data_IF_270046434968
#
_entry.id   IF_270046434968
#
_cell.length_a   1.000
_cell.length_b   1.000
_cell.length_c   1.000
_cell.angle_alpha   90.00
_cell.angle_beta   90.00
_cell.angle_gamma   90.00
#
_symmetry.space_group_name_H-M   'P 1'
#
loop_
_entity.id
_entity.type
_entity.pdbx_description
1 polymer ?
#
# COMPACT_ATOMS: atom_id res chain seq x y z
N UNK A 1 -39.51 -81.26 19.81
CA UNK A 1 -39.26 -80.36 18.22
C UNK A 1 -39.33 -78.62 19.30
N UNK A 2 -38.14 -78.71 19.12
CA UNK A 2 -38.50 -77.11 20.11
C UNK A 2 -38.87 -75.74 18.86
N UNK A 3 -39.35 -74.49 19.31
CA UNK A 3 -39.93 -73.35 18.10
C UNK A 3 -38.41 -72.77 17.76
N UNK A 4 -38.74 -72.14 16.49
CA UNK A 4 -37.37 -71.75 16.22
C UNK A 4 -37.07 -70.08 16.88
N UNK A 5 -35.54 -70.08 17.22
CA UNK A 5 -35.61 -68.49 18.35
C UNK A 5 -35.60 -67.52 16.83
N UNK A 6 -35.91 -66.64 17.46
CA UNK A 6 -36.37 -65.17 16.50
C UNK A 6 -35.44 -64.87 16.23
N UNK A 7 -34.77 -64.22 15.07
CA UNK A 7 -33.71 -63.53 14.66
C UNK A 7 -33.07 -62.24 15.69
N UNK A 8 -32.29 -62.22 15.92
CA UNK A 8 -31.55 -60.93 16.89
C UNK A 8 -31.27 -59.40 16.08
N UNK A 9 -32.09 -58.43 16.11
CA UNK A 9 -32.10 -57.48 15.71
C UNK A 9 -29.98 -57.13 15.30
N UNK A 10 -29.61 -56.93 14.17
CA UNK A 10 -28.12 -56.44 14.17
C UNK A 10 -28.00 -54.92 14.71
N UNK A 11 -26.42 -55.04 15.52
CA UNK A 11 -26.46 -53.62 16.14
C UNK A 11 -26.53 -52.67 14.81
N UNK A 12 -26.63 -51.20 14.88
CA UNK A 12 -26.89 -49.99 13.58
C UNK A 12 -25.04 -50.37 13.49
N UNK A 13 -24.80 -49.71 12.19
CA UNK A 13 -22.89 -49.26 11.96
C UNK A 13 -22.46 -47.64 12.91
N UNK A 14 -21.97 -48.55 13.71
CA UNK A 14 -21.21 -47.26 14.21
C UNK A 14 -20.54 -46.09 13.53
N UNK A 15 -21.22 -45.11 13.11
CA UNK A 15 -20.63 -44.07 12.09
C UNK A 15 -19.92 -43.51 13.17
N UNK A 16 -18.55 -43.05 13.41
CA UNK A 16 -17.33 -42.10 13.76
C UNK A 16 -17.30 -41.23 13.27
N UNK A 17 -17.47 -39.78 13.30
CA UNK A 17 -17.20 -38.38 12.85
C UNK A 17 -15.88 -37.93 13.69
N UNK A 18 -14.87 -37.67 12.92
CA UNK A 18 -14.30 -37.06 13.59
C UNK A 18 -13.74 -35.46 12.79
N UNK A 19 -13.98 -34.35 13.92
CA UNK A 19 -13.64 -32.78 13.32
C UNK A 19 -12.46 -32.45 13.75
N UNK A 20 -11.90 -31.97 12.31
CA UNK A 20 -10.22 -31.45 12.46
C UNK A 20 -10.74 -29.90 12.45
N UNK A 21 -10.67 -29.49 13.35
CA UNK A 21 -11.25 -27.85 14.02
C UNK A 21 -9.22 -27.38 13.29
N UNK A 22 -9.19 -26.60 11.89
CA UNK A 22 -7.85 -25.98 11.65
C UNK A 22 -7.64 -25.09 12.48
N UNK A 23 -7.04 -24.84 13.70
CA UNK A 23 -6.57 -23.46 14.32
C UNK A 23 -6.05 -22.85 13.87
N UNK A 24 -6.62 -22.12 13.13
CA UNK A 24 -6.06 -20.36 12.35
C UNK A 24 -5.66 -19.67 13.19
N UNK A 25 -4.50 -19.18 13.67
CA UNK A 25 -3.58 -17.73 13.79
C UNK A 25 -3.68 -16.54 13.17
N UNK A 26 -4.53 -15.63 13.80
CA UNK A 26 -4.09 -14.47 12.76
C UNK A 26 -3.65 -13.20 13.87
N UNK A 27 -2.71 -12.56 13.18
CA UNK A 27 -1.85 -11.12 13.88
C UNK A 27 -2.13 -10.10 12.50
N UNK A 28 -1.83 -8.79 13.36
CA UNK A 28 -1.72 -7.64 12.50
C UNK A 28 -0.67 -6.74 12.54
N UNK A 29 -0.01 -6.67 11.45
CA UNK A 29 1.49 -5.82 11.98
C UNK A 29 1.28 -4.38 11.07
N UNK A 30 1.40 -3.53 11.87
CA UNK A 30 2.00 -1.94 11.38
C UNK A 30 3.43 -1.95 11.28
N UNK A 31 3.11 -1.12 10.02
CA UNK A 31 4.67 -0.73 9.16
C UNK A 31 4.71 0.20 8.27
N UNK A 32 5.56 0.91 9.57
CA UNK A 32 5.64 2.55 9.21
C UNK A 32 7.09 2.62 8.46
N UNK A 33 7.09 3.35 7.25
CA UNK A 33 8.55 3.59 6.56
C UNK A 33 8.54 5.21 6.67
N UNK A 34 9.38 6.00 7.59
CA UNK A 34 9.37 7.21 7.81
C UNK A 34 10.22 7.74 6.75
N UNK A 35 9.87 8.98 6.64
CA UNK A 35 10.36 9.78 5.48
C UNK A 35 9.86 9.12 3.88
N UNK A 36 9.18 8.17 3.28
CA UNK A 36 8.72 8.06 2.36
C UNK A 36 8.82 8.42 1.36
N UNK A 37 8.01 9.95 1.64
CA UNK A 37 8.52 11.25 0.48
C UNK A 37 9.63 12.12 0.27
N UNK A 38 10.47 11.69 1.28
CA UNK A 38 11.67 12.66 0.55
C UNK A 38 12.67 11.30 0.07
N UNK A 39 12.58 11.38 -1.25
CA UNK A 39 13.08 10.73 -2.43
C UNK A 39 14.60 11.42 -2.66
N UNK A 40 15.49 10.69 -2.59
CA UNK A 40 16.72 10.67 -3.29
C UNK A 40 17.44 9.29 -3.96
N UNK A 41 17.49 8.60 -2.86
CA UNK A 41 18.27 7.32 -3.31
C UNK A 41 17.88 5.39 -3.24
N UNK A 42 16.44 5.74 -3.65
CA UNK A 42 15.44 4.42 -3.76
C UNK A 42 16.06 4.40 -5.04
N UNK A 43 16.92 4.84 -5.89
CA UNK A 43 17.28 4.04 -7.34
C UNK A 43 17.78 2.89 -7.45
N UNK A 44 17.59 1.95 -8.55
CA UNK A 44 18.36 0.51 -8.25
C UNK A 44 17.17 -1.03 -8.03
N UNK A 45 15.90 -0.67 -7.95
CA UNK A 45 15.49 -1.81 -7.17
C UNK A 45 15.45 -2.14 -5.72
N UNK A 46 16.27 -1.06 -5.02
CA UNK A 46 15.95 -1.29 -3.56
C UNK A 46 14.81 -1.72 -2.78
N UNK A 47 14.82 -2.75 -1.86
CA UNK A 47 13.54 -2.91 -1.50
C UNK A 47 13.31 -2.48 0.16
N UNK A 48 12.43 -2.04 0.90
CA UNK A 48 12.47 -1.79 1.96
C UNK A 48 11.48 -2.97 2.79
N UNK A 49 12.59 -3.86 4.27
CA UNK A 49 11.63 -4.98 4.52
C UNK A 49 11.72 -4.36 5.67
N UNK A 50 10.24 -5.00 6.53
CA UNK A 50 9.70 -4.35 8.19
C UNK A 50 11.12 -5.00 9.14
N UNK A 51 10.74 -5.21 10.63
CA UNK A 51 10.91 -5.62 11.36
C UNK A 51 10.32 -7.06 11.10
N UNK A 52 11.11 -8.33 11.50
CA UNK A 52 10.35 -9.83 12.14
C UNK A 52 9.17 -9.51 12.60
N UNK A 53 7.98 -10.26 12.33
CA UNK A 53 6.80 -10.15 13.37
C UNK A 53 6.10 -12.00 13.39
N UNK A 54 5.77 -12.28 14.87
CA UNK A 54 5.84 -13.65 14.67
C UNK A 54 4.10 -13.93 14.68
N UNK A 55 3.52 -14.64 13.68
CA UNK A 55 2.29 -15.26 13.72
C UNK A 55 1.78 -16.45 13.47
N UNK A 56 1.27 -17.34 14.29
CA UNK A 56 0.61 -18.71 14.20
C UNK A 56 2.47 -19.93 14.21
N UNK A 57 3.05 -19.40 15.16
CA UNK A 57 4.53 -19.67 15.54
C UNK A 57 5.48 -19.31 14.32
N UNK A 58 5.41 -18.61 13.38
CA UNK A 58 6.31 -18.52 12.20
C UNK A 58 6.49 -17.05 12.76
N UNK A 59 7.74 -16.77 12.13
CA UNK A 59 7.93 -15.51 11.82
C UNK A 59 8.30 -14.77 10.49
N UNK A 60 7.63 -13.66 10.08
CA UNK A 60 7.49 -12.82 8.73
C UNK A 60 7.72 -12.01 8.59
N UNK A 61 7.88 -11.09 7.69
CA UNK A 61 8.43 -10.25 7.30
C UNK A 61 7.66 -8.85 6.09
N UNK A 62 7.14 -7.67 6.64
CA UNK A 62 6.74 -7.21 4.76
C UNK A 62 7.92 -7.08 4.19
N UNK A 63 7.46 -6.77 2.57
CA UNK A 63 8.96 -6.29 2.01
C UNK A 63 7.96 -5.12 0.92
N UNK A 64 8.17 -3.76 0.98
CA UNK A 64 8.16 -2.89 -0.08
C UNK A 64 9.24 -2.72 -1.42
N UNK A 65 8.17 -2.53 -2.23
CA UNK A 65 9.40 -2.36 -3.65
C UNK A 65 8.44 -0.75 -3.69
N UNK A 66 8.88 0.39 -3.95
CA UNK A 66 8.65 1.57 -4.14
C UNK A 66 8.31 1.95 -5.92
N UNK A 67 9.44 1.37 -6.17
CA UNK A 67 9.82 1.93 -7.68
C UNK A 67 8.60 0.97 -8.36
N UNK A 68 8.10 -0.33 -7.74
CA UNK A 68 7.23 -1.37 -8.54
C UNK A 68 8.15 -1.99 -9.47
N UNK A 69 7.13 -2.54 -9.81
CA UNK A 69 7.52 -3.24 -11.16
C UNK A 69 7.83 -2.85 -12.43
N UNK A 70 7.54 -3.34 -13.36
CA UNK A 70 7.53 -2.69 -15.26
C UNK A 70 6.07 -1.78 -15.09
N UNK A 71 5.64 -0.91 -15.18
CA UNK A 71 4.68 -0.19 -15.06
C UNK A 71 4.39 0.58 -13.67
N UNK A 72 5.08 1.10 -12.79
CA UNK A 72 4.88 1.96 -11.93
C UNK A 72 4.21 1.31 -10.83
N UNK A 73 3.97 0.03 -10.63
CA UNK A 73 3.25 -0.68 -10.02
C UNK A 73 4.15 -0.59 -8.22
N UNK A 74 3.52 0.15 -7.25
CA UNK A 74 3.50 -0.71 -5.99
C UNK A 74 3.92 -1.76 -5.59
N UNK A 75 4.47 -2.49 -4.74
CA UNK A 75 4.53 -3.97 -4.62
C UNK A 75 4.58 -4.30 -2.94
N UNK A 76 3.67 -5.04 -2.36
CA UNK A 76 4.10 -5.56 -1.24
C UNK A 76 4.33 -7.12 -0.95
N UNK A 77 4.94 -7.66 -0.70
CA UNK A 77 5.16 -8.71 -0.22
C UNK A 77 5.11 -9.10 1.21
N UNK A 78 4.21 -10.83 1.57
CA UNK A 78 4.41 -11.17 2.92
C UNK A 78 5.81 -11.85 2.85
N UNK A 79 6.39 -11.89 3.63
CA UNK A 79 8.35 -12.80 3.61
C UNK A 79 7.95 -13.68 4.71
N UNK A 80 8.23 -15.60 4.88
CA UNK A 80 7.89 -16.18 5.36
C UNK A 80 9.83 -16.23 6.36
N UNK A 81 10.11 -16.29 7.24
CA UNK A 81 11.21 -16.36 7.89
C UNK A 81 11.54 -17.23 8.38
N UNK A 82 10.79 -18.20 8.60
CA UNK A 82 11.35 -19.14 9.45
C UNK A 82 12.08 -20.59 8.59
N UNK A 83 12.80 -21.03 8.85
CA UNK A 83 13.73 -21.95 8.39
C UNK A 83 13.41 -23.40 7.78
N UNK A 84 13.10 -23.53 6.90
CA UNK A 84 12.66 -24.76 6.34
C UNK A 84 11.25 -25.04 6.77
N UNK A 85 10.55 -23.99 7.02
CA UNK A 85 8.93 -24.06 6.97
C UNK A 85 8.53 -23.77 5.84
N UNK A 86 6.96 -24.84 5.44
CA UNK A 86 6.02 -24.35 4.33
C UNK A 86 5.00 -24.05 5.10
N UNK A 87 4.09 -23.10 5.00
CA UNK A 87 3.07 -22.68 5.87
C UNK A 87 1.77 -22.10 5.23
N UNK A 88 0.89 -22.09 4.71
CA UNK A 88 -0.60 -21.97 4.19
C UNK A 88 -1.03 -20.61 4.85
N UNK A 89 -0.85 -19.70 4.14
CA UNK A 89 -1.69 -18.46 5.06
C UNK A 89 -2.00 -17.07 4.10
N UNK A 90 -3.30 -16.52 4.43
CA UNK A 90 -3.77 -15.32 3.54
C UNK A 90 -3.54 -14.73 4.55
N UNK A 91 -3.25 -13.40 4.29
CA UNK A 91 -3.05 -12.08 4.39
C UNK A 91 -3.94 -11.02 3.92
N UNK A 92 -4.11 -9.68 4.20
CA UNK A 92 -4.83 -8.51 3.41
C UNK A 92 -3.76 -7.22 4.00
N UNK A 93 -3.26 -6.43 2.93
CA UNK A 93 -2.62 -5.30 3.30
C UNK A 93 -3.60 -4.00 3.42
N UNK A 94 -3.24 -2.78 4.24
CA UNK A 94 -4.14 -1.43 3.71
C UNK A 94 -3.16 -0.67 3.86
N UNK A 95 -2.89 0.55 3.46
CA UNK A 95 -2.67 2.13 3.91
C UNK A 95 -3.18 2.83 4.55
N UNK A 96 -2.52 3.50 6.03
CA UNK A 96 -3.25 4.15 6.61
C UNK A 96 -2.72 5.18 6.60
N UNK A 97 -3.63 6.43 6.34
CA UNK A 97 -3.66 8.02 6.10
C UNK A 97 -2.96 8.62 7.94
N UNK A 98 -1.20 8.78 8.25
CA UNK A 98 -1.12 9.24 9.57
C UNK A 98 -1.84 10.48 9.74
N UNK A 99 -2.10 11.35 8.89
CA UNK A 99 -2.90 12.79 9.02
C UNK A 99 -4.27 12.78 9.54
N UNK A 100 -5.16 11.78 8.74
CA UNK A 100 -6.86 11.96 9.01
C UNK A 100 -6.97 10.91 9.83
N UNK A 101 -6.44 9.92 9.89
CA UNK A 101 -6.40 8.56 10.85
C UNK A 101 -7.98 7.70 9.67
N UNK A 102 -7.47 8.24 8.41
CA UNK A 102 -8.33 7.23 7.92
C UNK A 102 -7.38 6.00 7.49
N UNK A 103 -8.51 5.03 6.28
CA UNK A 103 -7.66 3.65 5.72
C UNK A 103 -8.14 3.62 4.89
N UNK A 104 -7.08 2.90 3.91
CA UNK A 104 -7.59 2.64 2.55
C UNK A 104 -8.31 0.98 2.89
N UNK A 105 -9.36 0.55 1.52
CA UNK A 105 -10.16 -0.80 1.69
C UNK A 105 -8.55 -1.67 1.44
N UNK A 106 -9.24 -2.86 2.48
CA UNK A 106 -8.48 -4.17 2.25
C UNK A 106 -7.72 -4.72 0.94
N UNK A 107 -6.86 -4.68 0.22
CA UNK A 107 -6.54 -5.85 -0.93
C UNK A 107 -6.01 -6.82 0.04
N UNK A 108 -7.23 -7.81 -0.40
CA UNK A 108 -6.53 -9.36 0.21
C UNK A 108 -5.66 -10.42 -1.21
N UNK A 109 -4.76 -10.55 0.01
CA UNK A 109 -4.07 -12.02 -0.43
C UNK A 109 -4.61 -12.90 -0.81
N UNK A 110 -4.77 -13.67 -1.55
CA UNK A 110 -5.32 -15.09 -1.59
C UNK A 110 -4.52 -16.20 -0.92
N UNK A 111 -5.07 -16.99 -0.41
CA UNK A 111 -4.27 -18.50 0.61
C UNK A 111 -3.38 -19.02 -0.35
N UNK A 112 -2.27 -18.75 0.20
CA UNK A 112 -0.92 -18.85 -0.90
C UNK A 112 -0.15 -20.00 0.49
N UNK A 113 0.79 -20.69 -0.43
CA UNK A 113 1.94 -21.26 0.43
C UNK A 113 3.27 -20.87 0.18
N UNK A 114 3.20 -20.14 1.05
CA UNK A 114 4.87 -19.38 1.67
C UNK A 114 5.82 -20.87 1.57
N UNK A 115 6.79 -21.33 1.12
CA UNK A 115 8.27 -21.21 1.56
C UNK A 115 9.40 -20.96 2.20
N UNK A 116 9.74 -20.90 3.30
CA UNK A 116 11.47 -20.03 3.39
C UNK A 116 12.20 -19.76 2.51
N UNK A 117 12.26 -18.64 2.14
CA UNK A 117 13.30 -17.96 1.78
C UNK A 117 12.70 -17.56 -0.06
N UNK A 118 11.73 -18.08 -0.07
CA UNK A 118 10.16 -17.74 -0.95
C UNK A 118 9.52 -17.00 -1.43
N UNK A 119 9.79 -15.57 -2.18
CA UNK A 119 9.08 -14.12 -2.58
C UNK A 119 7.28 -14.56 -2.74
N UNK A 120 6.91 -14.67 -2.24
CA UNK A 120 5.16 -14.40 -2.87
C UNK A 120 4.48 -13.27 -2.45
N UNK A 121 4.03 -12.57 -3.96
CA UNK A 121 3.81 -11.48 -4.72
C UNK A 121 2.35 -11.22 -4.36
N UNK A 122 1.46 -10.22 -3.81
CA UNK A 122 0.65 -9.27 -4.20
C UNK A 122 0.68 -8.05 -4.49
N UNK A 123 0.87 -7.88 -5.88
CA UNK A 123 0.48 -7.10 -7.12
C UNK A 123 -0.66 -6.08 -6.85
N UNK A 124 -0.86 -4.85 -6.39
CA UNK A 124 -1.59 -3.76 -6.69
C UNK A 124 -1.30 -3.19 -7.85
N UNK A 125 -1.60 -2.69 -9.40
CA UNK A 125 -1.45 -1.99 -9.78
C UNK A 125 -2.60 -0.92 -8.77
N UNK A 126 -1.46 0.30 -8.79
CA UNK A 126 -2.10 1.80 -7.55
C UNK A 126 -3.06 1.83 -8.59
N UNK A 127 -3.84 1.76 -9.30
CA UNK A 127 -4.94 2.47 -10.36
C UNK A 127 -5.79 3.01 -9.18
N UNK A 128 -5.85 3.80 -8.11
CA UNK A 128 -6.38 3.78 -6.95
C UNK A 128 -5.87 4.91 -5.75
N UNK A 129 -4.93 5.78 -6.08
CA UNK A 129 -5.49 7.35 -5.62
C UNK A 129 -6.68 7.27 -6.87
N UNK A 130 -7.93 7.54 -6.83
CA UNK A 130 -8.52 8.71 -7.81
C UNK A 130 -7.46 10.05 -8.15
N UNK A 131 -6.69 9.93 -8.77
CA UNK A 131 -6.14 10.89 -8.98
C UNK A 131 -7.16 12.25 -8.89
N UNK A 132 -6.61 13.12 -8.34
CA UNK A 132 -7.65 13.77 -7.95
C UNK A 132 -7.93 14.96 -9.38
N UNK A 133 -9.08 14.89 -9.94
CA UNK A 133 -8.94 15.09 -11.52
C UNK A 133 -8.37 16.04 -11.82
N UNK A 134 -7.25 15.62 -12.39
CA UNK A 134 -5.91 16.43 -12.76
C UNK A 134 -6.36 18.49 -13.26
N UNK A 135 -6.75 18.86 -12.17
CA UNK A 135 -7.38 20.31 -12.23
C UNK A 135 -6.47 21.16 -11.61
N UNK A 136 -5.36 21.01 -11.54
CA UNK A 136 -3.90 22.09 -11.36
C UNK A 136 -3.87 23.41 -12.46
N UNK A 137 -5.32 23.39 -13.07
CA UNK A 137 -5.25 24.50 -13.82
C UNK A 137 -6.25 25.39 -13.22
N UNK A 138 -7.64 24.34 -12.56
CA UNK A 138 -8.32 25.26 -11.59
C UNK A 138 -8.02 25.85 -10.31
N UNK A 139 -7.43 24.62 -9.36
CA UNK A 139 -6.57 25.37 -8.42
C UNK A 139 -5.34 26.41 -8.44
N UNK A 140 -4.73 26.65 -9.41
CA UNK A 140 -3.77 27.72 -9.63
C UNK A 140 -4.85 29.23 -10.20
N UNK A 141 -5.64 28.53 -11.16
CA UNK A 141 -6.79 29.42 -11.26
C UNK A 141 -7.74 30.17 -9.65
N UNK A 142 -7.98 29.55 -8.41
CA UNK A 142 -8.18 29.77 -7.77
C UNK A 142 -7.14 30.27 -6.88
N UNK A 143 -5.67 29.92 -6.83
CA UNK A 143 -4.88 30.70 -6.10
C UNK A 143 -4.52 31.82 -7.13
N UNK A 144 -4.93 32.33 -7.96
CA UNK A 144 -4.75 34.09 -9.13
C UNK A 144 -5.67 34.64 -8.38
N UNK A 145 -6.89 33.99 -8.10
CA UNK A 145 -8.36 34.65 -7.93
C UNK A 145 -8.57 35.40 -6.71
N UNK A 146 -8.04 34.27 -5.47
CA UNK A 146 -8.06 34.45 -4.47
C UNK A 146 -6.92 35.30 -3.90
N UNK A 147 -6.03 35.47 -4.63
CA UNK A 147 -4.56 36.28 -4.18
C UNK A 147 -3.97 35.81 -3.10
N UNK A 148 -4.29 34.49 -2.47
CA UNK A 148 -3.21 33.69 -1.23
C UNK A 148 -1.74 33.06 -1.85
N UNK A 149 -1.05 34.07 -1.25
CA UNK A 149 0.19 33.98 -1.38
C UNK A 149 0.90 34.19 -2.22
N UNK A 150 0.58 35.73 -2.53
CA UNK A 150 1.36 36.65 -3.82
C UNK A 150 2.47 37.08 -3.11
N UNK A 151 3.10 37.14 -3.74
CA UNK A 151 4.93 37.24 -3.81
C UNK A 151 5.34 38.75 -4.58
N UNK A 152 4.85 39.15 -5.59
CA UNK A 152 5.21 40.03 -6.37
C UNK A 152 3.76 40.77 -7.19
N UNK A 153 3.70 42.08 -7.38
CA UNK A 153 2.94 42.55 -7.74
C UNK A 153 3.52 44.12 -8.78
N UNK A 154 2.60 43.93 -10.06
CA UNK A 154 3.69 44.70 -10.95
C UNK A 154 2.34 45.28 -11.24
N UNK A 155 3.07 46.86 -11.73
CA UNK A 155 2.14 48.06 -12.19
C UNK A 155 2.19 47.83 -14.13
N UNK A 156 0.95 47.38 -14.41
CA UNK A 156 0.07 47.70 -15.84
C UNK A 156 -0.93 48.45 -15.83
N UNK A 157 -0.07 49.68 -16.91
CA UNK A 157 -0.95 50.81 -17.27
C UNK A 157 -1.65 52.10 -15.50
N UNK A 158 -1.10 51.67 -14.54
CA UNK A 158 -1.44 52.56 -13.64
C UNK A 158 -1.99 51.58 -12.65
N UNK A 159 -2.47 50.10 -12.99
CA UNK A 159 -3.29 49.46 -12.60
C UNK A 159 -1.72 48.23 -11.62
N UNK A 160 -2.53 47.80 -10.32
CA UNK A 160 -1.95 47.24 -9.49
C UNK A 160 -2.10 45.16 -10.01
N UNK A 161 -1.44 44.72 -10.33
CA UNK A 161 -1.37 43.33 -10.37
C UNK A 161 -0.80 42.33 -9.92
N UNK A 162 -1.24 41.70 -8.30
CA UNK A 162 -0.32 40.57 -7.82
C UNK A 162 -0.34 39.34 -8.56
N UNK A 163 0.97 38.49 -8.29
CA UNK A 163 0.66 37.22 -9.09
C UNK A 163 1.95 36.91 -7.69
N UNK A 164 2.19 35.30 -8.47
CA UNK A 164 3.30 34.90 -7.53
C UNK A 164 4.45 34.44 -8.50
N UNK A 165 5.98 34.31 -8.28
CA UNK A 165 7.26 34.61 -8.22
C UNK A 165 7.38 33.34 -9.39
N UNK A 166 6.99 32.04 -8.59
CA UNK A 166 7.41 30.76 -8.99
C UNK A 166 6.80 30.36 -10.34
N UNK A 167 5.15 31.29 -10.36
CA UNK A 167 4.36 30.45 -11.64
C UNK A 167 4.57 31.39 -12.84
N UNK A 168 5.24 32.31 -12.38
CA UNK A 168 5.78 33.29 -13.85
C UNK A 168 7.35 33.03 -14.06
N UNK A 169 8.49 32.36 -13.23
CA UNK A 169 9.51 31.91 -13.26
C UNK A 169 9.15 30.96 -14.29
N UNK A 170 8.26 29.82 -13.98
CA UNK A 170 8.08 28.51 -14.87
C UNK A 170 7.72 28.69 -15.94
N UNK A 171 6.87 30.25 -16.46
CA UNK A 171 6.07 30.27 -17.62
C UNK A 171 6.64 30.94 -18.58
N UNK A 172 7.67 31.92 -17.92
CA UNK A 172 8.70 32.47 -18.77
C UNK A 172 10.07 33.06 -18.46
N UNK A 173 10.85 32.02 -18.82
CA UNK A 173 12.18 32.33 -18.85
C UNK A 173 12.87 34.06 -18.50
N UNK A 174 12.60 34.69 -19.55
CA UNK A 174 12.41 36.40 -19.05
C UNK A 174 12.28 36.67 -17.61
N UNK A 175 10.84 36.01 -16.82
CA UNK A 175 10.28 36.42 -15.83
C UNK A 175 11.27 35.84 -14.85
N UNK A 176 12.04 34.86 -14.91
CA UNK A 176 12.87 33.69 -14.41
C UNK A 176 14.05 34.75 -14.18
N UNK A 177 14.35 35.11 -15.09
CA UNK A 177 16.06 35.68 -14.99
C UNK A 177 15.53 36.90 -14.12
N UNK A 178 14.52 37.50 -14.88
CA UNK A 178 14.49 38.90 -13.98
C UNK A 178 14.05 38.78 -12.52
N UNK A 179 13.47 37.64 -11.61
CA UNK A 179 13.20 37.68 -10.46
C UNK A 179 14.15 36.83 -9.60
N UNK A 180 14.67 35.87 -10.61
CA UNK A 180 15.52 34.92 -9.19
C UNK A 180 17.11 35.17 -9.98
N UNK A 181 17.26 36.50 -10.75
CA UNK A 181 18.79 36.10 -11.54
C UNK A 181 18.84 35.45 -13.07
N UNK A 182 19.92 35.67 -13.61
CA UNK A 182 20.44 34.15 -14.65
C UNK A 182 20.70 33.51 -13.69
N UNK A 183 20.86 32.38 -14.17
CA UNK A 183 21.32 31.25 -14.09
C UNK A 183 22.87 31.09 -14.14
N UNK A 184 23.86 31.41 -13.43
CA UNK A 184 25.40 31.80 -14.16
C UNK A 184 25.75 30.36 -14.70
#
# INVERSE_FOLDING_TARGET
MAPPSKPQPTPPPSTTTSTCTMLSAQGTHLFHIPGYSLHEDIGDGKSVRSAPFSVGGYDWAVRFFPDGGAGGALVLLLELLTKNAVVRASCAFRFLNPATGAASPWWPVSLLNYRSGTQVSATKAVSGFEEPPSDLYEHLGRLLEEKEGCDVTFDVKGEAMSGHKIVLAMRSPVFKAKLYGSER
#
